data_IF_114628633459
#
_entry.id   IF_114628633459
#
_cell.length_a   1.000
_cell.length_b   1.000
_cell.length_c   1.000
_cell.angle_alpha   90.00
_cell.angle_beta   90.00
_cell.angle_gamma   90.00
#
_symmetry.space_group_name_H-M   'P 1'
#
loop_
_entity.id
_entity.type
_entity.pdbx_description
1 polymer ?
#
# COMPACT_ATOMS: atom_id res chain seq x y z
N UNK A 1 38.81 -1.23 8.59
CA UNK A 1 39.03 -0.08 9.17
C UNK A 1 38.69 1.21 7.84
N UNK A 2 37.26 1.05 7.98
CA UNK A 2 37.25 2.61 7.01
C UNK A 2 36.15 3.65 7.90
N UNK A 3 37.17 4.99 7.99
CA UNK A 3 36.49 6.02 8.39
C UNK A 3 35.54 6.79 8.12
N UNK A 4 34.06 6.47 8.11
CA UNK A 4 33.42 7.75 7.39
C UNK A 4 33.38 8.96 7.95
N UNK A 5 33.32 9.72 6.81
CA UNK A 5 33.31 11.23 7.07
C UNK A 5 31.91 11.50 7.30
N UNK A 6 31.42 11.72 8.56
CA UNK A 6 30.27 12.36 8.65
C UNK A 6 30.44 13.78 8.78
N UNK A 7 30.25 14.08 7.28
CA UNK A 7 29.98 15.61 6.97
C UNK A 7 28.95 16.00 7.72
N UNK A 8 29.40 17.28 8.46
CA UNK A 8 28.10 17.49 9.48
C UNK A 8 28.00 18.67 8.47
N UNK A 9 26.48 18.72 8.34
CA UNK A 9 25.32 19.58 7.19
C UNK A 9 26.15 21.30 7.78
N UNK A 10 26.34 22.08 7.17
CA UNK A 10 26.15 23.51 7.66
C UNK A 10 25.39 24.12 8.22
N UNK A 11 25.61 24.57 9.26
CA UNK A 11 24.49 25.51 10.00
C UNK A 11 23.73 26.32 9.37
N UNK A 12 22.20 25.81 9.44
CA UNK A 12 21.66 27.52 8.76
C UNK A 12 21.70 28.73 9.41
N UNK A 13 21.89 29.75 8.95
CA UNK A 13 21.95 31.03 9.83
C UNK A 13 21.00 31.41 10.04
N UNK A 14 20.51 32.32 11.13
CA UNK A 14 19.06 33.22 11.25
C UNK A 14 18.74 33.59 9.98
N UNK A 15 19.70 34.24 9.64
CA UNK A 15 19.50 34.88 8.68
C UNK A 15 18.87 34.17 6.97
N UNK A 16 18.96 32.95 7.15
CA UNK A 16 18.64 31.91 6.21
C UNK A 16 16.94 32.04 6.56
N UNK A 17 16.58 31.83 7.84
CA UNK A 17 15.06 31.25 8.18
C UNK A 17 14.36 32.91 7.63
N UNK A 18 14.79 33.74 8.02
CA UNK A 18 13.77 34.79 8.11
C UNK A 18 13.63 35.65 6.69
N UNK A 19 14.97 35.29 5.46
CA UNK A 19 14.77 35.10 4.21
C UNK A 19 13.90 34.33 3.75
N UNK A 20 13.59 33.17 3.94
CA UNK A 20 12.81 32.24 3.70
C UNK A 20 10.81 32.74 4.42
N UNK A 21 11.07 32.96 5.72
CA UNK A 21 9.79 33.67 5.72
C UNK A 21 8.97 35.08 4.97
N UNK A 22 9.73 35.12 4.59
CA UNK A 22 9.66 36.43 4.31
C UNK A 22 8.73 36.20 2.52
N UNK A 23 9.88 35.38 2.11
CA UNK A 23 9.52 35.01 0.37
C UNK A 23 8.22 34.27 0.58
N UNK A 24 8.16 33.57 1.59
CA UNK A 24 6.99 32.49 1.90
C UNK A 24 5.67 33.63 1.91
N UNK A 25 5.76 34.96 2.95
CA UNK A 25 4.80 35.94 3.28
C UNK A 25 4.33 36.40 1.72
N UNK A 26 5.24 37.11 0.88
CA UNK A 26 5.54 37.48 -0.30
C UNK A 26 4.57 36.31 -1.29
N UNK A 27 4.71 35.29 -1.26
CA UNK A 27 4.03 34.31 -1.96
C UNK A 27 2.82 34.26 -1.85
N UNK A 28 2.75 34.21 -0.75
CA UNK A 28 1.05 33.75 0.16
C UNK A 28 0.50 35.06 0.08
N UNK A 29 0.83 36.39 0.19
CA UNK A 29 0.07 37.42 0.06
C UNK A 29 -0.60 37.43 -1.60
N UNK A 30 0.08 37.06 -2.55
CA UNK A 30 -0.78 37.51 -3.72
C UNK A 30 -1.52 36.39 -3.96
N UNK A 31 -2.11 35.87 -3.47
CA UNK A 31 -2.94 35.12 -3.77
C UNK A 31 -4.21 35.52 -3.77
N UNK A 32 -5.07 35.46 -4.80
CA UNK A 32 -6.56 35.65 -4.59
C UNK A 32 -7.40 34.54 -3.43
N UNK A 33 -8.27 35.33 -3.02
CA UNK A 33 -9.52 34.23 -2.15
C UNK A 33 -9.79 32.91 -2.85
N UNK A 34 -10.34 33.44 -4.56
CA UNK A 34 -11.10 32.08 -5.58
C UNK A 34 -9.56 31.68 -5.73
N UNK A 35 -8.29 32.00 -5.90
CA UNK A 35 -7.05 30.78 -6.08
C UNK A 35 -7.08 30.20 -5.12
N UNK A 36 -6.79 30.74 -4.11
CA UNK A 36 -7.29 29.41 -2.57
C UNK A 36 -7.73 29.09 -2.48
N UNK A 37 -8.78 28.86 -3.06
CA UNK A 37 -10.53 28.33 -2.69
C UNK A 37 -10.22 27.06 -4.12
N UNK A 38 -9.49 27.19 -5.14
CA UNK A 38 -9.56 26.50 -5.92
C UNK A 38 -8.51 25.33 -5.33
N UNK A 39 -6.99 25.69 -5.03
CA UNK A 39 -5.80 25.31 -4.56
C UNK A 39 -6.36 24.42 -3.74
N UNK A 40 -7.25 25.39 -2.25
CA UNK A 40 -7.40 23.72 -1.21
C UNK A 40 -8.58 22.77 -1.65
N UNK A 41 -9.42 22.81 -2.79
CA UNK A 41 -10.20 22.09 -3.48
C UNK A 41 -9.20 20.60 -4.18
N UNK A 42 -8.26 21.19 -4.87
CA UNK A 42 -7.17 20.90 -5.62
C UNK A 42 -6.76 19.79 -4.68
N UNK A 43 -5.83 20.10 -3.58
CA UNK A 43 -5.36 20.00 -2.91
C UNK A 43 -6.01 18.77 -1.83
N UNK A 44 -7.08 18.77 -1.10
CA UNK A 44 -7.81 17.70 -0.85
C UNK A 44 -8.17 17.02 -1.72
N UNK A 45 -8.78 17.06 -2.81
CA UNK A 45 -8.97 15.74 -4.10
C UNK A 45 -7.63 15.28 -3.48
N UNK A 46 -6.26 15.43 -4.21
CA UNK A 46 -4.97 14.58 -3.92
C UNK A 46 -4.67 14.04 -2.66
N UNK A 47 -5.50 14.43 -1.37
CA UNK A 47 -4.94 14.26 -0.14
C UNK A 47 -6.07 12.56 -0.13
N UNK A 48 -6.96 12.46 -0.57
CA UNK A 48 -8.24 11.87 -0.62
C UNK A 48 -7.64 10.58 -1.75
N UNK A 49 -7.17 10.88 -3.03
CA UNK A 49 -6.78 9.92 -3.78
C UNK A 49 -5.11 9.40 -2.88
N UNK A 50 -4.29 10.10 -2.32
CA UNK A 50 -3.30 9.29 -1.47
C UNK A 50 -3.77 8.69 -0.26
N UNK A 51 -4.93 8.39 0.56
CA UNK A 51 -5.57 8.25 1.28
C UNK A 51 -6.32 6.19 0.46
N UNK A 52 -6.77 6.85 -0.49
CA UNK A 52 -6.96 5.98 -1.28
C UNK A 52 -5.87 4.68 -1.81
N UNK A 53 -4.88 5.48 -2.35
CA UNK A 53 -3.40 4.48 -2.56
C UNK A 53 -3.15 3.87 -1.35
N UNK A 54 -3.02 4.40 -0.09
CA UNK A 54 -2.65 3.45 0.93
C UNK A 54 -3.92 2.44 1.66
N UNK A 55 -4.70 2.62 1.09
CA UNK A 55 -5.77 1.64 1.15
C UNK A 55 -5.57 0.61 0.49
N UNK A 56 -5.33 0.92 -0.74
CA UNK A 56 -5.62 -0.01 -1.52
C UNK A 56 -4.01 -0.76 -1.80
N UNK A 57 -3.08 -0.39 -1.60
CA UNK A 57 -1.49 -0.63 -0.93
C UNK A 57 -1.91 -2.20 -0.12
N UNK A 58 -2.46 -1.38 1.11
CA UNK A 58 -2.15 -2.24 2.30
C UNK A 58 -2.94 -3.78 1.74
N UNK A 59 -4.05 -3.73 1.44
CA UNK A 59 -5.04 -4.89 1.16
C UNK A 59 -4.13 -5.48 -0.01
N UNK A 60 -3.60 -4.82 -1.32
CA UNK A 60 -2.69 -5.61 -2.32
C UNK A 60 -1.01 -6.39 -1.62
N UNK A 61 -1.02 -5.89 -0.61
CA UNK A 61 0.07 -6.63 0.46
C UNK A 61 -0.24 -7.42 1.20
N UNK A 62 -0.98 -7.38 1.67
CA UNK A 62 -1.68 -8.85 2.21
C UNK A 62 -2.18 -9.67 1.69
N UNK A 63 -2.61 -9.50 0.32
CA UNK A 63 -3.05 -10.82 -1.41
C UNK A 63 -1.51 -11.25 -1.43
N UNK A 64 -0.36 -10.57 -1.49
CA UNK A 64 0.96 -10.72 -1.90
C UNK A 64 1.44 -11.67 -0.46
N UNK A 65 1.52 -11.20 0.51
CA UNK A 65 1.40 -12.12 2.18
C UNK A 65 0.70 -13.35 1.67
N UNK A 66 -0.71 -13.19 2.19
CA UNK A 66 -0.96 -14.70 2.33
C UNK A 66 -0.67 -15.54 1.30
N UNK A 67 -0.50 -15.49 -0.39
CA UNK A 67 -0.08 -16.05 -1.07
C UNK A 67 1.56 -16.36 -0.84
N UNK A 68 2.18 -15.86 -0.51
CA UNK A 68 3.51 -16.53 0.38
C UNK A 68 3.50 -17.74 0.78
N UNK A 69 2.79 -17.03 2.14
CA UNK A 69 2.56 -17.58 3.47
C UNK A 69 2.13 -19.37 2.86
N UNK A 70 1.11 -19.07 2.43
CA UNK A 70 0.00 -20.61 1.71
C UNK A 70 1.51 -21.52 1.03
N UNK A 71 2.07 -20.64 -0.23
CA UNK A 71 3.27 -21.31 -1.00
C UNK A 71 4.13 -22.28 -0.21
N UNK A 72 5.06 -20.83 0.91
CA UNK A 72 5.58 -21.33 1.85
C UNK A 72 5.51 -23.02 2.49
N UNK A 73 3.86 -22.82 3.18
CA UNK A 73 3.31 -23.46 4.16
C UNK A 73 3.35 -25.07 2.95
N UNK A 74 3.18 -25.12 1.81
CA UNK A 74 2.79 -26.06 1.32
C UNK A 74 4.36 -26.86 0.74
N UNK A 75 5.41 -26.16 0.83
CA UNK A 75 6.59 -25.97 0.29
C UNK A 75 7.48 -26.91 1.69
N UNK A 76 7.09 -26.32 3.04
CA UNK A 76 7.29 -27.12 4.02
C UNK A 76 6.47 -28.60 4.33
N UNK A 77 5.40 -28.65 3.95
CA UNK A 77 4.44 -29.88 4.45
C UNK A 77 5.13 -31.00 3.34
N UNK A 78 5.54 -30.60 1.89
CA UNK A 78 6.55 -31.48 1.16
C UNK A 78 7.89 -32.07 1.86
N UNK A 79 8.20 -31.27 2.72
CA UNK A 79 9.26 -32.13 3.01
C UNK A 79 9.05 -32.16 4.31
N UNK A 80 8.10 -32.01 5.08
CA UNK A 80 7.98 -33.57 6.22
C UNK A 80 7.57 -34.42 6.24
N UNK A 81 8.10 -35.55 7.53
CA UNK A 81 7.91 -36.61 7.04
C UNK A 81 7.06 -36.89 8.19
N UNK A 82 6.35 -36.77 8.99
CA UNK A 82 5.65 -36.66 10.16
C UNK A 82 4.39 -36.03 10.59
N UNK A 83 3.57 -36.83 11.02
CA UNK A 83 2.28 -35.82 11.51
C UNK A 83 2.62 -34.40 12.46
N UNK A 84 3.27 -34.97 13.49
CA UNK A 84 3.43 -33.85 14.10
C UNK A 84 4.29 -33.07 13.21
N UNK A 85 5.24 -33.15 12.44
CA UNK A 85 5.38 -31.52 11.88
C UNK A 85 4.61 -31.16 10.57
N UNK A 86 3.51 -31.82 10.37
CA UNK A 86 2.90 -31.44 9.91
C UNK A 86 1.59 -30.53 10.32
N UNK A 87 1.64 -30.64 11.93
CA UNK A 87 0.43 -30.15 12.58
C UNK A 87 1.67 -28.77 12.81
N UNK A 88 2.71 -28.82 12.79
CA UNK A 88 3.82 -27.83 13.33
C UNK A 88 3.56 -26.93 12.65
N UNK A 89 3.90 -27.37 10.91
CA UNK A 89 3.85 -26.56 9.98
C UNK A 89 2.52 -25.15 9.74
N UNK A 90 1.44 -26.52 9.97
CA UNK A 90 0.33 -25.84 9.90
C UNK A 90 0.21 -24.71 11.00
N UNK A 91 0.48 -24.84 12.06
CA UNK A 91 0.49 -23.78 13.49
C UNK A 91 1.25 -22.56 12.98
N UNK A 92 2.43 -22.46 12.83
CA UNK A 92 3.38 -21.66 12.10
C UNK A 92 2.78 -20.41 11.08
N UNK A 93 1.85 -21.10 9.87
CA UNK A 93 1.00 -20.63 9.25
C UNK A 93 0.15 -20.13 9.42
N UNK A 94 -0.79 -20.42 10.60
CA UNK A 94 -2.05 -19.98 10.92
C UNK A 94 -1.59 -18.79 11.80
N UNK A 95 -0.22 -18.85 12.47
CA UNK A 95 -0.01 -17.88 13.16
C UNK A 95 0.80 -16.25 12.48
N UNK A 96 1.64 -17.05 11.15
CA UNK A 96 2.08 -15.92 10.63
C UNK A 96 0.95 -15.06 9.69
N UNK A 97 0.13 -15.68 9.15
CA UNK A 97 -1.70 -15.35 9.15
C UNK A 97 -2.46 -13.88 9.74
N UNK A 98 -2.60 -14.97 10.90
CA UNK A 98 -3.10 -14.07 12.22
C UNK A 98 -2.39 -12.54 12.31
N UNK A 99 -0.99 -12.70 12.22
CA UNK A 99 0.15 -11.44 11.99
C UNK A 99 -0.06 -10.46 10.66
N UNK A 100 -0.27 -11.07 9.61
CA UNK A 100 -0.43 -10.41 8.64
C UNK A 100 -1.60 -9.90 8.17
N UNK A 101 -2.28 -10.31 8.91
CA UNK A 101 -4.39 -9.35 9.06
C UNK A 101 -4.19 -8.31 9.99
N UNK A 102 -3.31 -8.56 11.22
CA UNK A 102 -3.18 -7.42 12.14
C UNK A 102 -2.78 -6.16 11.41
N UNK A 103 -1.73 -6.54 10.53
CA UNK A 103 -1.29 -5.30 10.12
C UNK A 103 -1.77 -4.69 8.81
N UNK A 104 -2.72 -5.51 8.33
CA UNK A 104 -3.62 -4.69 7.66
C UNK A 104 -4.40 -4.15 7.90
N UNK A 105 -5.20 -4.38 8.70
CA UNK A 105 -5.86 -3.77 9.67
C UNK A 105 -5.41 -2.16 10.54
N UNK A 106 -4.56 -2.48 11.07
CA UNK A 106 -3.40 -1.49 11.57
C UNK A 106 -3.29 -0.31 9.95
N UNK A 107 -2.62 -1.20 8.83
CA UNK A 107 -2.48 0.01 7.90
C UNK A 107 -3.47 0.40 7.42
N UNK A 108 -4.33 -0.07 7.50
CA UNK A 108 -6.00 0.74 6.52
C UNK A 108 -7.09 1.18 7.61
N UNK A 109 -6.63 1.19 9.32
CA UNK A 109 -7.04 2.43 10.14
C UNK A 109 -6.47 3.45 10.00
N UNK A 110 -5.24 3.54 9.97
CA UNK A 110 -4.01 4.55 9.92
C UNK A 110 -4.05 5.36 8.41
N UNK A 111 -4.57 4.77 7.46
CA UNK A 111 -5.18 5.63 6.43
C UNK A 111 -6.66 6.56 6.62
N UNK A 112 -7.06 5.35 7.52
CA UNK A 112 -8.68 6.43 7.44
C UNK A 112 -8.51 6.95 8.61
N UNK A 113 -7.75 7.11 9.63
CA UNK A 113 -7.31 8.14 10.44
C UNK A 113 -6.43 9.24 9.73
N UNK A 114 -5.84 9.06 8.98
CA UNK A 114 -5.37 10.09 8.23
C UNK A 114 -7.03 11.15 6.83
N UNK A 115 -7.49 10.61 6.52
CA UNK A 115 -8.74 10.94 5.98
C UNK A 115 -9.66 11.62 6.71
N UNK A 116 -9.68 11.12 8.49
CA UNK A 116 -11.10 12.00 8.84
C UNK A 116 -9.73 13.11 9.94
N UNK A 117 -8.98 13.37 9.94
CA UNK A 117 -8.72 13.76 11.48
C UNK A 117 -8.09 15.22 10.98
N UNK A 118 -9.09 16.35 10.69
CA UNK A 118 -8.96 17.60 11.57
C UNK A 118 -8.93 17.61 12.82
N UNK A 119 -9.19 16.92 13.98
CA UNK A 119 -8.89 17.07 15.16
C UNK A 119 -7.65 16.57 15.66
N UNK A 120 -6.62 16.09 14.99
CA UNK A 120 -5.11 15.35 15.61
C UNK A 120 -4.51 16.90 14.99
N UNK A 121 -4.68 17.96 15.90
CA UNK A 121 -4.19 19.19 15.69
C UNK A 121 -2.70 19.32 16.82
N UNK A 122 -2.43 18.36 16.89
CA UNK A 122 -0.84 17.65 18.16
C UNK A 122 0.33 18.09 17.47
N UNK A 123 1.19 18.76 17.40
CA UNK A 123 2.76 18.84 16.78
C UNK A 123 2.78 17.38 16.34
N UNK A 124 2.46 16.61 16.72
CA UNK A 124 2.60 15.10 16.30
C UNK A 124 2.42 14.67 15.09
N UNK A 125 1.48 15.40 14.08
CA UNK A 125 0.86 15.01 12.67
C UNK A 125 2.14 15.70 12.02
N UNK A 126 3.04 16.01 11.80
CA UNK A 126 3.90 16.22 11.14
C UNK A 126 5.07 15.80 11.00
N UNK A 127 5.46 14.00 11.34
CA UNK A 127 5.99 13.21 10.58
C UNK A 127 5.87 13.02 9.18
N UNK A 128 7.30 13.22 8.26
CA UNK A 128 7.73 12.75 7.05
C UNK A 128 6.91 11.05 6.83
N UNK A 129 6.06 10.39 6.02
CA UNK A 129 5.70 9.39 6.32
C UNK A 129 7.30 8.24 5.90
N UNK A 130 7.16 7.27 6.90
CA UNK A 130 8.35 6.65 5.81
C UNK A 130 7.23 5.73 4.80
N UNK A 131 8.20 5.65 3.70
CA UNK A 131 8.08 5.24 2.38
C UNK A 131 7.12 3.80 2.90
N UNK A 132 5.98 3.42 1.83
CA UNK A 132 4.72 2.57 2.46
C UNK A 132 6.15 1.84 1.95
N UNK A 133 6.78 1.59 1.17
CA UNK A 133 7.89 0.14 1.08
C UNK A 133 8.33 -0.28 1.32
N UNK A 134 8.76 0.47 2.54
CA UNK A 134 9.78 -0.35 3.60
C UNK A 134 8.72 -1.02 4.67
N UNK A 135 8.15 -0.51 4.89
CA UNK A 135 6.39 -1.18 5.62
C UNK A 135 6.52 -2.50 5.23
N UNK A 136 6.52 -2.72 3.87
CA UNK A 136 6.22 -3.92 3.54
C UNK A 136 7.10 -4.73 3.19
N UNK A 137 8.55 -4.40 3.45
CA UNK A 137 9.75 -5.16 2.99
C UNK A 137 9.48 -6.00 4.82
N UNK A 138 9.25 -4.97 5.88
CA UNK A 138 9.21 -5.36 7.22
C UNK A 138 8.15 -6.24 7.19
N UNK A 139 6.54 -5.82 7.26
CA UNK A 139 5.87 -7.11 6.96
C UNK A 139 6.14 -8.70 6.63
N UNK A 140 6.80 -8.83 5.45
CA UNK A 140 6.96 -9.70 4.78
C UNK A 140 7.96 -10.47 5.38
N UNK A 141 9.12 -9.93 6.35
CA UNK A 141 10.45 -10.21 6.86
C UNK A 141 9.64 -10.66 8.13
N UNK A 142 8.86 -10.19 9.10
CA UNK A 142 7.93 -10.74 9.85
C UNK A 142 7.33 -12.11 9.65
N UNK A 143 6.72 -11.78 8.52
CA UNK A 143 5.64 -13.30 8.25
C UNK A 143 6.55 -14.27 7.74
N UNK A 144 7.51 -14.30 6.87
CA UNK A 144 8.53 -15.27 7.19
C UNK A 144 9.90 -15.84 8.38
N UNK A 145 9.38 -15.06 9.27
CA UNK A 145 10.17 -15.73 10.39
C UNK A 145 8.88 -16.16 11.76
N UNK A 146 7.96 -16.28 11.42
CA UNK A 146 6.31 -16.32 11.79
C UNK A 146 6.72 -18.09 11.24
N UNK A 147 6.13 -18.30 10.48
CA UNK A 147 6.10 -19.21 9.30
C UNK A 147 7.33 -20.11 9.11
N UNK A 148 8.68 -19.71 9.39
CA UNK A 148 10.04 -20.27 9.45
C UNK A 148 10.44 -20.36 8.03
N UNK A 149 10.38 -19.39 7.39
CA UNK A 149 11.16 -18.98 6.18
C UNK A 149 12.63 -19.00 5.93
N UNK A 150 13.14 -19.46 5.32
CA UNK A 150 14.71 -19.41 5.51
C UNK A 150 15.08 -17.85 4.65
N UNK A 151 14.53 -17.31 3.60
CA UNK A 151 14.52 -15.72 3.22
C UNK A 151 13.06 -15.43 2.78
N UNK A 152 13.05 -14.09 3.41
CA UNK A 152 11.82 -13.11 3.09
C UNK A 152 11.59 -12.72 1.98
N UNK A 153 12.94 -12.81 0.99
CA UNK A 153 12.48 -12.17 -0.15
C UNK A 153 12.29 -13.11 -1.17
N UNK A 154 12.82 -14.21 -0.89
CA UNK A 154 12.49 -14.98 -1.91
C UNK A 154 10.80 -15.59 -1.75
N UNK A 155 10.46 -15.66 -0.66
CA UNK A 155 9.15 -15.59 -0.31
C UNK A 155 8.10 -14.30 -0.56
N UNK A 156 8.36 -13.04 -0.74
CA UNK A 156 8.03 -12.12 -1.46
C UNK A 156 7.82 -12.53 -2.76
N UNK A 157 8.96 -12.88 -3.44
CA UNK A 157 9.15 -12.95 -4.55
C UNK A 157 8.17 -14.10 -5.14
N UNK A 158 7.76 -15.19 -4.76
CA UNK A 158 6.57 -16.31 -5.16
C UNK A 158 5.51 -15.52 -4.60
N UNK A 159 5.23 -14.48 -3.65
CA UNK A 159 3.82 -14.13 -3.49
C UNK A 159 3.15 -12.63 -4.52
N UNK A 160 4.70 -12.34 -5.41
CA UNK A 160 4.58 -11.29 -6.34
C UNK A 160 4.13 -12.04 -7.96
N UNK A 161 4.87 -13.30 -8.29
CA UNK A 161 4.91 -14.26 -9.16
C UNK A 161 3.62 -13.77 -9.89
N UNK A 162 3.79 -13.56 -11.40
CA UNK A 162 2.28 -13.21 -12.21
C UNK A 162 2.05 -12.04 -12.11
N UNK A 163 1.75 -10.94 -11.13
CA UNK A 163 1.49 -9.79 -11.25
C UNK A 163 2.56 -8.83 -11.71
N UNK A 164 3.25 -8.98 -12.13
CA UNK A 164 4.31 -7.96 -13.11
C UNK A 164 4.16 -8.50 -15.10
N UNK A 165 3.56 -9.50 -15.04
CA UNK A 165 3.07 -9.87 -16.32
C UNK A 165 1.71 -9.73 -16.50
N UNK A 166 1.08 -9.21 -15.71
CA UNK A 166 -0.40 -9.04 -15.77
C UNK A 166 -0.43 -7.30 -16.22
N UNK A 167 0.56 -6.53 -15.97
CA UNK A 167 0.19 -5.18 -15.49
C UNK A 167 1.14 -4.62 -17.03
N UNK A 168 1.45 -5.51 -18.09
CA UNK A 168 1.92 -5.20 -19.38
C UNK A 168 1.38 -5.38 -20.66
N UNK A 169 -0.20 -5.69 -20.78
CA UNK A 169 -0.94 -5.39 -22.05
C UNK A 169 -2.70 -5.46 -21.66
N UNK A 170 -2.68 -4.34 -22.69
CA UNK A 170 -3.98 -4.16 -22.76
C UNK A 170 -5.04 -5.27 -23.56
N UNK A 171 -6.13 -5.82 -23.04
CA UNK A 171 -7.01 -6.62 -23.44
C UNK A 171 -6.66 -7.98 -24.01
N UNK A 172 -5.86 -8.60 -23.78
CA UNK A 172 -5.63 -9.87 -24.83
C UNK A 172 -7.06 -10.91 -24.66
N UNK A 173 -7.42 -11.58 -25.69
CA UNK A 173 -8.77 -12.50 -25.87
C UNK A 173 -8.43 -13.70 -24.73
N UNK A 174 -9.72 -13.61 -23.79
CA UNK A 174 -10.06 -14.67 -22.96
C UNK A 174 -9.68 -15.96 -23.18
N UNK A 175 -8.95 -16.43 -24.11
CA UNK A 175 -9.23 -17.86 -24.95
C UNK A 175 -7.55 -18.73 -24.65
N UNK A 176 -6.86 -18.61 -24.08
CA UNK A 176 -5.22 -18.70 -24.22
C UNK A 176 -4.98 -19.32 -22.59
N UNK A 177 -5.16 -20.69 -22.38
CA UNK A 177 -4.72 -21.09 -21.42
C UNK A 177 -3.42 -20.97 -21.05
N UNK A 178 -3.26 -20.16 -20.30
CA UNK A 178 -1.54 -19.50 -20.13
C UNK A 178 -0.90 -20.69 -18.92
N UNK A 179 -0.50 -21.61 -19.94
CA UNK A 179 0.85 -22.72 -19.70
C UNK A 179 1.47 -22.81 -18.85
N UNK A 180 1.88 -21.35 -17.92
CA UNK A 180 3.38 -21.13 -17.64
C UNK A 180 3.27 -21.62 -16.14
N UNK A 181 4.12 -22.70 -15.97
CA UNK A 181 4.47 -23.16 -15.18
C UNK A 181 5.23 -22.49 -13.47
N UNK A 182 4.54 -21.74 -13.08
CA UNK A 182 4.63 -20.63 -12.00
C UNK A 182 5.78 -21.70 -10.96
N UNK A 183 5.82 -21.07 -9.79
CA UNK A 183 6.83 -21.97 -8.53
C UNK A 183 5.29 -22.12 -7.57
N UNK A 184 4.40 -21.53 -7.53
CA UNK A 184 2.84 -21.48 -7.15
C UNK A 184 2.51 -23.09 -7.54
N UNK A 185 2.29 -23.07 -9.00
CA UNK A 185 1.56 -24.48 -9.69
C UNK A 185 2.23 -25.27 -9.41
N UNK A 186 3.57 -25.40 -9.48
CA UNK A 186 4.38 -26.64 -9.19
C UNK A 186 3.97 -27.15 -7.75
N UNK A 187 3.93 -26.44 -6.51
CA UNK A 187 3.41 -26.38 -5.42
C UNK A 187 2.25 -27.09 -5.03
N UNK A 188 1.38 -26.26 -5.99
CA UNK A 188 -0.34 -27.01 -6.10
C UNK A 188 -0.54 -28.36 -6.64
N UNK A 189 0.67 -28.49 -7.32
CA UNK A 189 0.69 -29.98 -8.05
C UNK A 189 0.31 -31.13 -7.01
N UNK A 190 1.55 -30.61 -6.08
CA UNK A 190 1.34 -31.99 -4.86
C UNK A 190 -0.11 -32.19 -4.51
N UNK A 191 -1.27 -31.57 -4.30
CA UNK A 191 -2.54 -31.37 -4.11
C UNK A 191 -3.40 -32.76 -5.29
N UNK A 192 -2.72 -32.85 -6.11
CA UNK A 192 -3.76 -33.51 -7.16
C UNK A 192 -3.86 -35.30 -6.42
N UNK A 193 -3.21 -35.77 -5.51
CA UNK A 193 -3.36 -36.96 -5.38
C UNK A 193 -3.48 -36.77 -3.78
N UNK A 194 -4.83 -37.77 -3.19
CA UNK A 194 -5.16 -37.63 -1.94
C UNK A 194 -3.82 -38.25 -1.26
N UNK A 195 -3.28 -37.65 0.29
CA UNK A 195 -2.59 -38.47 1.31
C UNK A 195 -3.08 -39.81 1.24
N UNK A 196 -2.35 -40.36 1.64
CA UNK A 196 -2.12 -41.47 2.42
C UNK A 196 -2.40 -41.25 4.10
N UNK A 197 -2.12 -40.33 4.15
CA UNK A 197 -1.82 -39.95 5.96
C UNK A 197 -2.76 -38.79 6.18
N UNK A 198 -3.81 -39.47 7.44
CA UNK A 198 -5.22 -38.72 7.84
C UNK A 198 -4.38 -37.54 8.47
N UNK A 199 -3.48 -37.18 8.41
CA UNK A 199 -2.72 -36.01 9.91
C UNK A 199 -2.37 -35.25 8.28
N UNK A 200 -1.74 -35.76 7.37
CA UNK A 200 -1.46 -34.87 6.16
C UNK A 200 -2.53 -34.27 5.02
N UNK A 201 -3.30 -35.45 4.95
CA UNK A 201 -4.81 -34.64 4.53
C UNK A 201 -5.51 -33.50 5.40
N UNK A 202 -5.34 -33.93 6.66
CA UNK A 202 -6.09 -33.43 7.69
C UNK A 202 -5.62 -31.62 7.89
N UNK A 203 -4.27 -31.81 7.21
CA UNK A 203 -3.32 -30.19 7.57
C UNK A 203 -3.52 -29.67 6.19
N UNK A 204 -2.80 -30.46 5.08
CA UNK A 204 -3.46 -29.56 3.72
C UNK A 204 -4.66 -28.98 3.76
N UNK A 205 -6.31 -29.97 4.26
CA UNK A 205 -7.39 -29.80 4.56
C UNK A 205 -7.51 -28.44 4.90
N UNK A 206 -6.86 -28.21 5.87
CA UNK A 206 -7.28 -26.72 7.02
C UNK A 206 -6.22 -25.91 6.72
N UNK A 207 -5.46 -25.90 6.19
CA UNK A 207 -4.51 -24.85 4.93
C UNK A 207 -5.39 -24.35 4.18
N UNK A 208 -6.27 -24.61 3.06
CA UNK A 208 -7.00 -24.33 2.43
C UNK A 208 -8.25 -23.93 3.07
N UNK A 209 -9.16 -24.21 3.75
CA UNK A 209 -10.02 -23.33 4.62
C UNK A 209 -9.42 -22.35 5.33
N UNK A 210 -8.33 -21.69 5.69
CA UNK A 210 -7.60 -20.72 6.67
C UNK A 210 -7.62 -19.98 4.87
N UNK A 211 -6.85 -21.10 4.03
CA UNK A 211 -6.50 -19.37 2.90
C UNK A 211 -8.03 -19.12 2.36
N UNK A 212 -8.46 -19.74 1.70
CA UNK A 212 -9.92 -19.45 1.09
C UNK A 212 -10.62 -18.50 2.33
N UNK A 213 -10.72 -18.43 3.11
CA UNK A 213 -11.08 -17.16 4.53
C UNK A 213 -10.57 -16.24 4.10
N UNK A 214 -9.07 -16.14 4.25
CA UNK A 214 -8.04 -15.11 3.80
C UNK A 214 -8.47 -14.29 2.07
N UNK A 215 -8.74 -15.30 1.60
CA UNK A 215 -9.08 -14.80 -0.15
C UNK A 215 -10.65 -14.19 0.14
N UNK A 216 -11.49 -14.91 0.97
CA UNK A 216 -12.85 -14.50 1.54
C UNK A 216 -13.02 -13.02 1.74
N UNK A 217 -12.08 -12.91 2.62
CA UNK A 217 -11.65 -11.34 3.75
C UNK A 217 -11.04 -10.26 2.66
N UNK A 218 -10.28 -10.75 1.85
CA UNK A 218 -9.31 -9.72 1.05
C UNK A 218 -10.53 -9.64 -0.37
N UNK A 219 -10.90 -10.38 -0.89
CA UNK A 219 -12.69 -9.72 -1.50
C UNK A 219 -13.28 -8.94 -1.04
N UNK A 220 -14.00 -9.21 0.58
CA UNK A 220 -14.70 -7.57 1.16
C UNK A 220 -13.99 -6.57 1.50
N UNK A 221 -12.44 -6.82 1.63
CA UNK A 221 -12.02 -5.52 1.57
C UNK A 221 -11.65 -4.89 0.89
N UNK A 222 -11.52 -5.26 -0.62
CA UNK A 222 -11.57 -4.86 -2.00
C UNK A 222 -12.95 -3.99 -2.32
N UNK A 223 -13.87 -4.59 -2.36
CA UNK A 223 -15.52 -4.36 -2.40
C UNK A 223 -15.65 -2.78 -1.52
N UNK A 224 -15.35 -3.13 -0.19
CA UNK A 224 -15.24 -1.61 0.93
C UNK A 224 -14.36 -0.69 0.25
N UNK A 225 -13.58 -1.42 -0.25
CA UNK A 225 -12.25 0.02 -1.07
C UNK A 225 -12.68 0.73 -1.91
N UNK A 226 -13.63 -0.18 -2.75
CA UNK A 226 -13.99 0.39 -3.69
C UNK A 226 -15.76 1.02 -3.49
N UNK A 227 -16.35 0.58 -2.65
CA UNK A 227 -17.23 1.34 -2.18
C UNK A 227 -17.08 2.82 -1.56
N UNK A 228 -16.17 3.30 -0.89
CA UNK A 228 -15.20 3.85 -0.19
C UNK A 228 -14.69 5.00 -1.49
N UNK A 229 -13.72 4.89 -2.23
CA UNK A 229 -13.47 5.35 -3.08
C UNK A 229 -13.91 5.97 -4.61
N UNK A 230 -14.71 5.46 -5.40
CA UNK A 230 -15.21 5.73 -6.04
C UNK A 230 -15.43 6.98 -6.18
N UNK A 231 -16.18 8.16 -5.67
CA UNK A 231 -17.45 9.41 -5.71
C UNK A 231 -16.08 10.59 -5.90
N UNK A 232 -14.22 9.72 -5.08
CA UNK A 232 -13.51 10.60 -5.64
C UNK A 232 -12.64 10.45 -6.54
N UNK A 233 -12.68 9.91 -7.69
CA UNK A 233 -12.08 9.39 -8.94
C UNK A 233 -12.94 10.03 -9.63
N UNK A 234 -12.29 10.08 -11.17
CA UNK A 234 -12.94 10.72 -12.74
C UNK A 234 -13.80 9.84 -12.77
N UNK A 235 -14.98 10.12 -13.41
CA UNK A 235 -16.02 8.85 -14.25
C UNK A 235 -15.30 7.74 -14.93
N UNK A 236 -14.96 8.02 -15.72
CA UNK A 236 -14.06 7.07 -16.63
C UNK A 236 -12.83 6.15 -16.02
N UNK A 237 -12.26 6.68 -14.97
CA UNK A 237 -11.79 6.01 -13.76
C UNK A 237 -12.98 5.05 -12.99
N UNK A 238 -13.67 5.69 -12.55
CA UNK A 238 -14.40 4.30 -11.70
C UNK A 238 -15.50 3.55 -12.55
N UNK A 239 -15.98 3.97 -13.67
CA UNK A 239 -16.20 2.40 -14.87
C UNK A 239 -15.10 1.64 -14.84
N UNK A 240 -14.35 2.16 -15.23
CA UNK A 240 -13.17 1.00 -15.24
C UNK A 240 -12.77 0.37 -14.23
N UNK A 241 -12.34 0.88 -12.95
CA UNK A 241 -12.74 -0.02 -11.51
C UNK A 241 -14.22 -0.90 -10.96
N UNK A 242 -15.07 -0.16 -11.92
CA UNK A 242 -16.33 -1.03 -12.00
C UNK A 242 -16.73 -2.20 -12.76
N UNK A 243 -15.73 -2.89 -13.87
CA UNK A 243 -15.65 -3.09 -14.38
C UNK A 243 -14.93 -4.51 -13.97
N UNK A 244 -13.31 -3.73 -13.47
CA UNK A 244 -12.41 -4.58 -12.97
C UNK A 244 -13.19 -5.60 -11.83
N UNK A 245 -13.83 -5.09 -11.32
CA UNK A 245 -14.09 -5.31 -9.64
C UNK A 245 -15.89 -6.43 -10.16
N UNK A 246 -16.71 -6.33 -10.97
CA UNK A 246 -17.82 -7.29 -11.40
C UNK A 246 -17.10 -8.44 -12.05
N UNK A 247 -15.66 -8.21 -12.65
CA UNK A 247 -15.35 -9.26 -12.95
C UNK A 247 -14.52 -10.83 -11.90
N UNK A 248 -14.57 -10.18 -10.47
CA UNK A 248 -14.00 -11.00 -9.57
C UNK A 248 -15.30 -11.51 -8.95
N UNK A 249 -16.28 -10.84 -9.10
CA UNK A 249 -17.83 -11.50 -8.80
C UNK A 249 -18.13 -12.82 -9.25
N UNK A 250 -17.58 -12.89 -10.88
CA UNK A 250 -18.69 -13.82 -12.13
C UNK A 250 -19.11 -15.09 -11.05
N UNK A 251 -19.83 -15.63 -12.10
CA UNK A 251 -19.85 -17.11 -11.52
C UNK A 251 -18.82 -18.26 -12.12
N UNK A 252 -18.17 -17.91 -13.13
CA UNK A 252 -16.92 -18.56 -13.33
C UNK A 252 -16.25 -17.89 -12.36
N UNK A 253 -15.83 -16.91 -11.53
CA UNK A 253 -14.74 -16.83 -10.94
C UNK A 253 -15.71 -17.37 -9.49
N UNK A 254 -16.47 -17.93 -9.38
CA UNK A 254 -16.93 -18.63 -7.47
C UNK A 254 -16.73 -20.24 -7.84
N UNK A 255 -16.75 -21.07 -9.74
CA UNK A 255 -17.20 -22.07 -9.53
C UNK A 255 -15.74 -22.88 -9.75
N UNK A 256 -15.45 -23.81 -8.97
CA UNK A 256 -15.06 -25.53 -8.90
C UNK A 256 -15.45 -26.09 -10.36
N UNK A 257 -14.43 -26.69 -11.34
CA UNK A 257 -14.88 -28.12 -11.81
C UNK A 257 -15.69 -29.22 -11.26
N UNK A 258 -16.65 -29.57 -12.07
CA UNK A 258 -17.27 -31.03 -11.29
C UNK A 258 -16.55 -32.14 -11.88
N UNK A 259 -16.51 -33.45 -11.55
CA UNK A 259 -16.29 -34.63 -11.93
C UNK A 259 -15.10 -35.37 -12.33
N UNK A 260 -14.03 -33.79 -11.60
CA UNK A 260 -12.83 -34.26 -11.87
C UNK A 260 -11.96 -35.44 -11.06
N UNK A 261 -10.40 -36.03 -11.42
CA UNK A 261 -10.37 -37.46 -10.88
C UNK A 261 -9.10 -36.82 -9.97
N UNK A 262 -8.61 -35.84 -9.89
CA UNK A 262 -7.90 -35.23 -8.98
C UNK A 262 -8.59 -34.89 -7.29
N UNK A 263 -7.75 -34.89 -6.71
CA UNK A 263 -8.12 -34.56 -5.07
C UNK A 263 -8.96 -33.31 -4.92
N UNK A 264 -10.12 -33.04 -4.38
CA UNK A 264 -10.95 -32.20 -4.66
C UNK A 264 -10.28 -30.66 -4.25
N UNK A 265 -9.65 -30.79 -3.24
CA UNK A 265 -8.65 -29.89 -2.44
C UNK A 265 -7.52 -29.07 -3.66
N UNK A 266 -7.08 -29.70 -4.45
CA UNK A 266 -6.21 -28.87 -5.63
C UNK A 266 -7.13 -28.15 -6.26
N UNK A 267 -8.54 -28.85 -6.53
CA UNK A 267 -9.31 -27.67 -7.40
C UNK A 267 -9.51 -26.50 -6.62
N UNK A 268 -10.03 -26.39 -5.66
CA UNK A 268 -10.11 -25.94 -4.48
C UNK A 268 -9.10 -24.43 -4.12
N UNK A 269 -7.46 -25.17 -4.20
CA UNK A 269 -7.02 -24.41 -3.98
C UNK A 269 -6.29 -23.34 -4.69
N UNK A 270 -6.03 -24.35 -5.94
CA UNK A 270 -6.27 -23.73 -7.48
C UNK A 270 -7.13 -22.15 -7.98
N UNK A 271 -8.26 -23.01 -7.10
CA UNK A 271 -9.61 -21.80 -7.28
C UNK A 271 -9.48 -20.22 -6.11
N UNK A 272 -9.30 -20.51 -5.10
CA UNK A 272 -8.54 -19.53 -3.99
C UNK A 272 -7.27 -18.67 -4.80
N UNK A 273 -6.27 -19.72 -5.48
CA UNK A 273 -5.03 -19.04 -5.90
C UNK A 273 -5.09 -17.95 -7.14
N UNK A 274 -5.78 -18.25 -7.66
CA UNK A 274 -6.29 -17.90 -9.05
C UNK A 274 -7.19 -16.47 -8.89
N UNK A 275 -8.62 -16.33 -7.88
CA UNK A 275 -8.87 -15.51 -7.06
C UNK A 275 -8.33 -14.45 -6.29
N UNK A 276 -7.53 -14.94 -5.69
CA UNK A 276 -6.31 -14.08 -4.97
C UNK A 276 -5.49 -13.49 -5.99
N UNK A 277 -4.93 -14.08 -6.91
CA UNK A 277 -3.74 -13.32 -7.68
C UNK A 277 -4.82 -12.50 -8.98
N UNK A 278 -5.56 -12.54 -9.07
CA UNK A 278 -7.29 -11.83 -9.96
C UNK A 278 -6.98 -10.79 -9.29
N UNK A 279 -7.48 -10.60 -7.86
CA UNK A 279 -7.59 -9.47 -6.92
C UNK A 279 -6.29 -8.63 -6.61
N UNK A 280 -5.23 -8.78 -6.32
CA UNK A 280 -4.46 -8.37 -6.52
C UNK A 280 -3.41 -7.94 -7.72
N UNK A 281 -4.29 -8.40 -8.50
CA UNK A 281 -3.81 -7.63 -10.20
C UNK A 281 -4.56 -6.52 -10.33
N UNK A 282 -5.91 -6.47 -9.92
CA UNK A 282 -6.78 -5.51 -10.30
C UNK A 282 -7.01 -4.05 -9.14
N UNK A 283 -6.18 -4.69 -7.50
CA UNK A 283 -5.52 -3.87 -6.41
C UNK A 283 -4.32 -3.30 -7.23
N UNK A 284 -3.62 -3.47 -8.09
CA UNK A 284 -2.22 -3.22 -8.74
C UNK A 284 -2.68 -1.74 -9.51
N UNK A 285 -3.61 -2.25 -10.60
CA UNK A 285 -4.10 -1.60 -11.69
C UNK A 285 -4.80 -0.26 -10.96
N UNK A 286 -5.68 -0.56 -10.29
CA UNK A 286 -6.37 0.52 -9.05
C UNK A 286 -4.97 1.54 -8.52
N UNK A 287 -4.01 0.81 -7.64
CA UNK A 287 -3.11 1.78 -6.90
C UNK A 287 -2.33 2.68 -8.27
N UNK A 288 -2.01 2.47 -8.91
CA UNK A 288 -1.46 3.36 -10.50
C UNK A 288 -2.18 3.97 -10.91
N UNK A 289 -3.74 3.94 -11.37
CA UNK A 289 -4.58 5.02 -11.52
C UNK A 289 -4.48 5.89 -10.41
N UNK A 290 -4.73 5.80 -9.43
CA UNK A 290 -4.51 6.50 -8.26
C UNK A 290 -3.50 7.48 -7.92
N UNK A 291 -2.42 6.87 -8.07
CA UNK A 291 -1.31 7.43 -8.04
C UNK A 291 -0.37 8.08 -9.02
N UNK A 292 -1.21 7.87 -10.10
CA UNK A 292 -1.40 8.94 -11.34
C UNK A 292 -2.52 9.76 -10.94
N UNK A 293 -3.36 9.49 -10.37
CA UNK A 293 -4.40 11.07 -10.06
C UNK A 293 -3.96 11.82 -9.39
N UNK A 294 -3.27 11.60 -7.88
CA UNK A 294 -2.63 11.80 -6.94
C UNK A 294 -1.06 12.96 -7.33
N UNK A 295 -0.40 12.24 -8.39
CA UNK A 295 0.45 13.01 -8.63
C UNK A 295 0.02 14.65 -9.52
N UNK A 296 -0.96 13.84 -10.39
CA UNK A 296 -1.73 15.03 -11.24
C UNK A 296 -2.36 16.12 -10.69
N UNK A 297 -2.75 15.67 -9.22
CA UNK A 297 -4.06 16.85 -8.81
C UNK A 297 -3.00 18.03 -7.79
N UNK A 298 -1.59 17.46 -7.70
CA UNK A 298 -0.75 18.22 -6.72
C UNK A 298 0.17 18.74 -7.03
N UNK A 299 0.54 19.82 -8.76
CA UNK A 299 1.73 20.16 -8.96
C UNK A 299 2.08 21.28 -8.23
N UNK A 300 2.04 22.06 -7.72
CA UNK A 300 2.88 23.12 -6.73
C UNK A 300 2.82 22.90 -5.21
N UNK A 301 3.86 23.21 -4.70
CA UNK A 301 4.29 23.33 -3.25
C UNK A 301 2.98 24.37 -2.76
N UNK A 302 2.06 24.03 -1.85
CA UNK A 302 1.73 24.80 -1.05
C UNK A 302 2.22 26.24 -0.21
N UNK A 303 3.35 26.00 0.25
CA UNK A 303 3.82 27.05 1.37
C UNK A 303 4.77 27.75 -0.24
N UNK A 304 5.55 27.53 -1.30
CA UNK A 304 6.47 28.48 -2.10
C UNK A 304 5.26 28.87 -3.43
N UNK A 305 4.32 28.31 -3.52
CA UNK A 305 3.69 28.32 -4.64
C UNK A 305 4.62 27.97 -6.14
N UNK A 306 5.86 27.03 -6.02
CA UNK A 306 6.83 26.60 -6.77
C UNK A 306 6.10 25.26 -7.26
N UNK A 307 6.29 24.99 -8.36
CA UNK A 307 6.37 23.64 -8.97
C UNK A 307 7.17 22.52 -8.32
N UNK A 308 6.71 21.41 -8.12
CA UNK A 308 7.10 20.31 -7.75
C UNK A 308 8.71 19.84 -8.63
N UNK A 309 9.33 19.40 -8.40
CA UNK A 309 10.61 18.59 -9.50
C UNK A 309 10.76 17.16 -8.99
N UNK A 310 11.17 16.36 -10.01
CA UNK A 310 11.39 15.09 -9.35
C UNK A 310 12.36 15.02 -8.70
N UNK A 311 13.45 15.70 -8.28
CA UNK A 311 14.56 15.51 -7.39
C UNK A 311 14.96 17.29 -6.98
N UNK A 312 15.88 17.33 -5.93
CA UNK A 312 16.32 18.25 -5.38
C UNK A 312 15.14 19.20 -4.17
N UNK A 313 15.27 20.91 -4.34
CA UNK A 313 14.96 21.02 -3.54
C UNK A 313 13.07 21.34 -3.68
N UNK A 314 13.12 21.26 -4.39
CA UNK A 314 11.58 21.10 -4.86
C UNK A 314 10.87 19.82 -4.86
N UNK A 315 11.94 18.98 -4.44
CA UNK A 315 11.62 17.74 -4.59
C UNK A 315 10.18 17.56 -3.65
N UNK A 316 9.11 16.97 -3.58
CA UNK A 316 7.61 16.65 -3.39
C UNK A 316 7.83 15.59 -2.04
N UNK A 317 7.88 16.02 -0.79
CA UNK A 317 7.26 15.09 0.44
C UNK A 317 6.37 15.17 0.45
N UNK A 318 5.67 13.86 0.79
CA UNK A 318 4.12 13.46 1.60
C UNK A 318 4.02 13.33 3.31
N UNK A 319 3.53 14.83 3.48
CA UNK A 319 2.85 14.66 5.07
C UNK A 319 2.33 12.97 5.68
N UNK A 320 2.23 13.37 6.70
CA UNK A 320 1.35 12.02 7.45
C UNK A 320 -0.07 12.09 7.29
N UNK A 321 -0.78 13.38 6.95
CA UNK A 321 -2.12 14.02 6.94
C UNK A 321 -2.10 13.95 5.63
N UNK A 322 -1.34 12.90 4.48
CA UNK A 322 -1.10 13.01 3.21
C UNK A 322 -1.25 14.63 2.44
N UNK A 323 -1.01 15.17 2.81
CA UNK A 323 -0.96 16.82 1.92
C UNK A 323 0.80 16.55 1.45
N UNK A 324 1.08 17.43 0.34
CA UNK A 324 2.21 17.28 -0.22
C UNK A 324 3.16 18.68 0.42
N UNK A 325 4.52 18.62 0.19
CA UNK A 325 4.83 20.29 0.53
C UNK A 325 6.62 19.94 -0.06
N UNK A 326 7.18 20.54 -0.62
CA UNK A 326 8.62 20.53 -1.02
C UNK A 326 9.66 20.62 0.00
N UNK A 327 10.61 19.80 -0.14
CA UNK A 327 11.55 19.27 0.75
C UNK A 327 12.38 20.47 1.17
N UNK A 328 12.42 21.41 0.75
CA UNK A 328 13.36 23.01 1.13
C UNK A 328 12.42 23.84 1.66
N UNK A 329 10.74 23.64 2.05
CA UNK A 329 10.06 24.28 2.28
C UNK A 329 9.60 23.63 3.60
N UNK A 330 9.50 21.99 3.80
CA UNK A 330 9.77 21.71 5.02
C UNK A 330 10.25 21.86 6.08
N UNK A 331 11.84 21.21 5.19
CA UNK A 331 13.03 21.88 6.47
C UNK A 331 13.08 23.09 6.92
N UNK A 332 13.02 24.32 5.97
CA UNK A 332 13.07 25.40 6.40
C UNK A 332 12.05 25.49 7.44
N UNK A 333 10.42 25.31 7.20
CA UNK A 333 9.25 25.56 8.04
C UNK A 333 9.79 24.60 9.43
N UNK A 334 10.55 23.33 9.14
CA UNK A 334 11.28 22.42 10.60
C UNK A 334 11.57 23.30 11.41
N UNK A 335 13.05 24.18 11.10
CA UNK A 335 13.79 24.71 11.39
C UNK A 335 12.78 26.28 12.60
N UNK A 336 11.96 26.76 11.71
CA UNK A 336 10.76 28.03 12.09
C UNK A 336 9.95 27.69 13.20
N UNK A 337 9.58 26.19 12.95
CA UNK A 337 8.80 25.97 14.05
C UNK A 337 9.42 24.83 15.39
N UNK A 338 11.02 24.95 15.55
CA UNK A 338 11.85 24.51 15.99
C UNK A 338 11.79 22.94 16.59
N UNK A 339 11.82 22.22 15.40
CA UNK A 339 11.58 21.20 15.49
C UNK A 339 10.28 20.57 15.43
N UNK A 340 8.89 21.12 15.83
CA UNK A 340 7.63 20.77 15.70
C UNK A 340 6.48 21.70 14.72
N UNK A 341 7.03 21.16 13.51
CA UNK A 341 6.31 21.88 12.61
C UNK A 341 4.94 21.28 12.54
N UNK A 342 3.89 21.47 11.98
CA UNK A 342 2.89 21.46 11.57
C UNK A 342 1.91 21.45 9.44
N UNK A 343 1.54 20.76 9.58
CA UNK A 343 0.86 20.69 7.68
C UNK A 343 0.20 22.06 7.64
N UNK A 344 0.94 23.00 6.66
CA UNK A 344 0.32 23.98 6.52
C UNK A 344 -1.05 24.11 5.74
N UNK A 345 -1.63 23.13 5.30
CA UNK A 345 -2.78 22.67 4.51
C UNK A 345 -3.77 22.57 5.88
N UNK A 346 -3.73 21.47 6.64
CA UNK A 346 -4.55 21.15 7.50
C UNK A 346 -4.83 22.36 8.42
N UNK A 347 -3.44 23.21 8.93
CA UNK A 347 -3.78 24.43 9.87
C UNK A 347 -3.67 25.49 9.32
N UNK A 348 -4.10 25.97 7.87
CA UNK A 348 -3.76 27.22 7.28
C UNK A 348 -3.50 28.69 7.60
N UNK A 349 -5.02 28.62 8.62
CA UNK A 349 -4.70 29.78 9.29
C UNK A 349 -3.79 30.13 10.39
N UNK A 350 -3.81 29.06 10.90
CA UNK A 350 -2.42 28.85 11.93
C UNK A 350 -1.31 29.24 11.82
N UNK A 351 -0.60 28.62 9.90
CA UNK A 351 0.34 28.50 9.78
C UNK A 351 1.01 30.39 8.34
N UNK A 352 -0.44 30.26 7.78
CA UNK A 352 -0.47 32.31 7.55
C UNK A 352 -0.25 32.86 8.64
N UNK A 353 -0.46 32.62 9.87
CA UNK A 353 -0.73 33.51 11.01
C UNK A 353 0.87 33.87 11.26
N UNK A 354 1.29 32.97 11.55
CA UNK A 354 2.87 32.33 12.16
C UNK A 354 4.13 32.69 11.38
N UNK A 355 3.63 32.82 9.55
CA UNK A 355 4.37 33.46 9.19
C UNK A 355 4.18 35.17 8.94
N UNK A 356 3.15 35.25 9.04
CA UNK A 356 3.01 36.68 9.07
C UNK A 356 3.51 37.48 9.85
N UNK A 357 3.87 36.66 11.50
CA UNK A 357 3.85 37.54 12.57
C UNK A 357 5.40 37.26 12.87
N UNK A 358 6.21 36.72 12.05
CA UNK A 358 7.46 36.60 11.84
C UNK A 358 8.02 36.98 10.23
N UNK A 359 7.51 37.70 9.06
CA UNK A 359 8.12 38.29 8.06
C UNK A 359 8.34 39.58 8.96
N UNK A 360 9.26 40.42 8.66
CA UNK A 360 9.56 41.63 8.81
C UNK A 360 8.66 43.05 8.35
N UNK A 361 8.45 44.01 8.92
CA UNK A 361 7.59 44.45 8.57
C UNK A 361 8.31 45.57 8.16
N UNK A 362 7.88 45.53 6.47
CA UNK A 362 7.92 46.44 5.63
C UNK A 362 7.88 47.76 6.33
N UNK A 363 9.53 48.44 6.40
CA UNK A 363 9.98 49.55 7.32
C UNK A 363 9.84 50.83 5.77
#
# INVERSE_FOLDING_TARGET
MGAGLSGAAPAQTASDEDRWVQRVHEAQSRRTPEALQAARQRIESARQAEVSVRKCRAVKSHAVRSRALAAECLTQMASSSSPEEHMAVQGRWQSAQLASRARQDQAWGKAHQAAGSALMRTAAAAAVMADASDDEEEAMQEAAQLVGAANARTMAAVGSEGLATAAGCGSAPMGALPGGSGAVDALLAQLREEPADESECTAKFLLYEGYASEVEQMRGSLLKFHAESWTAVPAAVAADMDKKVRGIDSAEAMGIPDGAREWFVFHMMRKAERNNLKMASVLEGFEKSLEFLAANSQSECPICLEAFTERGEHSAETLSCCHKVCSDCWEHWSAVTHGRPFCPLCRQDEFLGAVASRAPSAR
#
